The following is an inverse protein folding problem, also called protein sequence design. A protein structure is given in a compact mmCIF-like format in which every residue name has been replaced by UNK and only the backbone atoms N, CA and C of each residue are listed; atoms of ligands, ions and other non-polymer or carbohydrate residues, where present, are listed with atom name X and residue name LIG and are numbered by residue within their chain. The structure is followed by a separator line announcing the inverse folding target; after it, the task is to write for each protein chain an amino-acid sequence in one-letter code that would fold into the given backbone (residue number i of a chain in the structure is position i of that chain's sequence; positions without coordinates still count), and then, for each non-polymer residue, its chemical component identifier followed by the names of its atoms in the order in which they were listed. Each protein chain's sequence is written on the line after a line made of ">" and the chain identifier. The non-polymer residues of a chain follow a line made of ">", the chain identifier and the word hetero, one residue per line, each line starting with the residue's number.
data_IF_249014481036
#
_entry.id   IF_249014481036
#
_cell.length_a   1.000
_cell.length_b   1.000
_cell.length_c   1.000
_cell.angle_alpha   90.00
_cell.angle_beta   90.00
_cell.angle_gamma   90.00
#
_symmetry.space_group_name_H-M   'P 1'
#
loop_
_entity.id
_entity.type
_entity.pdbx_description
1 polymer ?
#
# COMPACT_ATOMS: atom_id res chain seq x y z
N UNK A 1 -3.72 6.51 -17.28
CA UNK A 1 -2.83 5.94 -18.27
C UNK A 1 -3.59 4.52 -18.46
N UNK A 2 -3.93 4.25 -19.55
CA UNK A 2 -4.71 2.79 -19.55
C UNK A 2 -3.62 2.07 -19.69
N UNK A 3 -4.46 0.74 -19.20
CA UNK A 3 -3.19 -0.80 -19.01
C UNK A 3 -2.72 -1.03 -20.29
N UNK A 4 -3.32 -0.61 -21.75
CA UNK A 4 -2.80 -1.12 -23.00
C UNK A 4 -1.61 0.24 -23.33
N UNK A 5 -1.89 1.24 -22.79
CA UNK A 5 -0.79 2.47 -22.80
C UNK A 5 0.26 2.19 -21.93
N UNK A 6 0.19 1.66 -20.79
CA UNK A 6 1.38 0.97 -20.13
C UNK A 6 1.62 -0.10 -20.65
N UNK A 7 1.03 -1.59 -21.50
CA UNK A 7 1.76 -2.31 -21.98
C UNK A 7 2.57 -1.93 -23.47
N UNK A 8 2.06 -0.70 -23.64
CA UNK A 8 2.88 -0.58 -25.07
C UNK A 8 4.23 0.33 -24.28
N UNK A 9 4.16 0.76 -23.57
CA UNK A 9 5.27 1.66 -22.82
C UNK A 9 6.28 0.33 -22.74
N UNK A 10 5.99 -0.63 -21.94
CA UNK A 10 6.31 -1.67 -21.26
C UNK A 10 6.77 -2.64 -22.65
N UNK A 11 6.26 -2.95 -23.60
CA UNK A 11 7.10 -3.66 -24.61
C UNK A 11 7.99 -2.48 -25.17
N UNK A 12 7.84 -1.20 -25.44
CA UNK A 12 9.15 -0.48 -25.76
C UNK A 12 10.48 -0.81 -25.38
N UNK A 13 10.11 -0.50 -23.68
CA UNK A 13 11.98 -0.97 -22.74
C UNK A 13 12.31 -2.25 -23.12
N UNK A 14 10.96 -3.18 -22.87
CA UNK A 14 11.11 -4.58 -23.18
C UNK A 14 12.41 -4.81 -24.61
N UNK A 15 12.19 -3.81 -25.69
CA UNK A 15 12.68 -3.55 -27.29
C UNK A 15 14.05 -2.97 -27.16
N UNK A 16 14.50 -2.43 -25.59
CA UNK A 16 15.72 -1.70 -25.71
C UNK A 16 15.53 -0.41 -25.39
N UNK A 17 14.14 0.05 -25.54
CA UNK A 17 14.30 1.95 -25.17
C UNK A 17 14.36 2.38 -23.73
N UNK A 18 15.83 1.74 -23.30
CA UNK A 18 15.73 2.50 -21.80
C UNK A 18 15.37 3.36 -21.21
N UNK A 19 15.17 4.35 -22.33
CA UNK A 19 14.60 5.99 -21.69
C UNK A 19 13.30 6.06 -21.41
N UNK A 20 12.53 5.13 -21.85
CA UNK A 20 10.88 4.78 -21.97
C UNK A 20 10.61 4.75 -20.28
N UNK A 21 11.67 3.88 -19.48
CA UNK A 21 11.47 3.42 -18.57
C UNK A 21 11.15 4.51 -17.24
N UNK A 22 11.47 5.62 -17.81
CA UNK A 22 11.15 7.15 -16.66
C UNK A 22 10.18 7.07 -16.84
N UNK A 23 9.47 6.70 -18.48
CA UNK A 23 8.05 6.73 -17.94
C UNK A 23 6.94 5.91 -17.41
N UNK A 24 7.44 4.64 -17.45
CA UNK A 24 6.58 3.89 -16.79
C UNK A 24 7.12 4.10 -15.25
N UNK A 25 7.77 4.35 -14.63
CA UNK A 25 8.58 4.80 -13.36
C UNK A 25 7.15 6.60 -13.05
N UNK A 26 6.56 7.17 -13.77
CA UNK A 26 6.60 8.39 -13.77
C UNK A 26 4.96 7.69 -13.93
N UNK A 27 4.56 6.80 -14.36
CA UNK A 27 3.01 6.54 -14.63
C UNK A 27 2.51 5.59 -13.26
N UNK A 28 3.43 4.46 -12.70
CA UNK A 28 3.36 4.05 -11.81
C UNK A 28 3.39 3.90 -10.15
N UNK A 29 4.22 5.07 -10.33
CA UNK A 29 5.11 5.34 -9.08
C UNK A 29 4.11 5.97 -8.06
N UNK A 30 2.76 6.62 -8.11
CA UNK A 30 1.81 6.65 -7.28
C UNK A 30 1.03 5.94 -6.56
N UNK A 31 0.42 4.56 -7.57
CA UNK A 31 -0.10 3.42 -7.43
C UNK A 31 0.92 2.56 -6.50
N UNK A 32 1.73 2.53 -6.63
CA UNK A 32 3.04 1.70 -5.79
C UNK A 32 3.13 2.28 -4.57
N UNK A 33 2.86 3.58 -4.43
CA UNK A 33 3.11 4.65 -2.81
C UNK A 33 2.35 4.50 -2.95
N UNK A 34 1.01 4.20 -2.72
CA UNK A 34 -0.21 4.26 -2.34
C UNK A 34 -0.08 2.95 -1.66
N UNK A 35 0.21 2.22 -2.50
CA UNK A 35 -0.10 0.58 -1.92
C UNK A 35 0.95 0.48 -0.62
N UNK A 36 2.35 1.01 -0.90
CA UNK A 36 3.09 0.79 0.13
C UNK A 36 2.86 1.63 1.44
N UNK A 37 2.22 2.56 1.18
CA UNK A 37 2.21 4.13 2.27
C UNK A 37 0.20 2.81 2.95
N UNK A 38 -0.11 2.51 2.42
CA UNK A 38 -1.18 1.52 3.45
C UNK A 38 -0.20 0.07 4.10
N UNK A 39 0.70 0.32 4.18
CA UNK A 39 1.21 -1.11 4.74
C UNK A 39 2.76 -1.04 5.28
N UNK A 40 3.07 0.21 5.11
CA UNK A 40 4.54 0.20 5.56
C UNK A 40 4.04 0.88 6.63
N UNK A 41 5.13 0.91 7.62
CA UNK A 41 5.22 1.21 9.31
C UNK A 41 6.05 2.67 9.34
N UNK A 42 6.94 3.00 8.24
CA UNK A 42 7.00 4.33 8.40
C UNK A 42 6.88 4.94 7.34
N UNK A 43 7.18 6.10 6.97
CA UNK A 43 7.09 7.29 5.72
C UNK A 43 8.85 6.61 5.11
N UNK A 44 9.88 6.54 5.84
CA UNK A 44 11.14 6.06 5.41
C UNK A 44 11.34 4.74 4.75
N UNK A 45 10.71 3.87 5.45
CA UNK A 45 10.07 2.70 4.76
C UNK A 45 9.48 2.33 3.49
N UNK A 46 8.77 3.60 2.99
CA UNK A 46 7.56 3.46 1.67
C UNK A 46 8.57 3.44 0.95
N UNK A 47 10.01 5.14 1.72
CA UNK A 47 10.77 5.55 0.34
C UNK A 47 11.65 4.30 -0.01
N UNK A 48 12.39 3.63 0.83
CA UNK A 48 13.43 2.84 0.57
C UNK A 48 12.68 1.48 -0.28
N UNK A 49 11.77 1.13 0.90
CA UNK A 49 11.16 -0.10 -0.70
C UNK A 49 11.07 0.63 -1.74
N UNK A 50 9.80 1.50 -2.00
CA UNK A 50 9.56 2.00 -3.74
C UNK A 50 10.71 2.05 -4.32
N UNK A 51 12.06 2.59 -3.84
CA UNK A 51 13.12 2.88 -4.48
C UNK A 51 13.79 0.97 -5.08
N UNK A 52 13.39 0.41 -4.00
CA UNK A 52 14.08 -1.01 -4.36
C UNK A 52 12.95 -1.94 -5.06
N UNK A 53 11.44 -1.32 -5.04
CA UNK A 53 10.27 -2.33 -6.42
C UNK A 53 10.91 -1.39 -7.86
N UNK A 54 11.08 -0.28 -7.77
CA UNK A 54 11.47 0.18 -9.26
C UNK A 54 13.17 -0.41 -10.00
N UNK A 55 13.83 -0.69 -8.86
CA UNK A 55 14.79 -1.76 -9.53
C UNK A 55 14.87 -2.92 -9.50
N UNK A 56 14.10 -3.49 -8.29
CA UNK A 56 13.48 -4.88 -8.97
C UNK A 56 13.20 -4.43 -10.72
N UNK A 57 12.17 -3.61 -10.54
CA UNK A 57 10.75 -3.90 -11.70
C UNK A 57 11.92 -3.88 -13.09
N UNK A 58 13.38 -2.37 -13.30
CA UNK A 58 13.89 -2.75 -14.02
C UNK A 58 14.38 -4.31 -14.66
N UNK A 59 14.82 -4.73 -13.67
CA UNK A 59 15.76 -5.79 -13.56
C UNK A 59 15.21 -6.94 -14.43
N UNK A 60 13.57 -7.22 -13.66
CA UNK A 60 12.78 -8.30 -13.91
C UNK A 60 11.66 -7.86 -14.94
N UNK A 61 11.77 -6.72 -15.65
CA UNK A 61 10.26 -6.44 -17.07
C UNK A 61 10.64 -7.30 -18.08
N UNK A 62 11.69 -7.80 -18.58
CA UNK A 62 12.05 -8.84 -19.15
C UNK A 62 10.76 -10.72 -19.16
N UNK A 63 10.69 -10.52 -17.83
CA UNK A 63 10.08 -11.69 -17.65
C UNK A 63 8.31 -10.97 -17.55
N UNK A 64 7.96 -9.63 -17.66
CA UNK A 64 6.65 -9.52 -17.26
C UNK A 64 5.99 -9.87 -18.72
N UNK A 65 4.38 -10.75 -19.22
CA UNK A 65 3.81 -10.85 -19.88
C UNK A 65 3.13 -9.82 -19.89
N UNK A 66 2.48 -9.18 -21.69
CA UNK A 66 1.81 -7.96 -21.41
C UNK A 66 0.66 -8.34 -21.96
N UNK A 67 -0.24 -8.41 -20.58
CA UNK A 67 -1.59 -8.51 -20.53
C UNK A 67 -2.29 -7.81 -20.15
N UNK A 68 -2.14 -6.83 -20.18
CA UNK A 68 -3.10 -5.28 -18.84
C UNK A 68 -2.79 -5.54 -17.79
N UNK A 69 -2.13 -6.17 -16.83
CA UNK A 69 -1.75 -6.81 -15.62
C UNK A 69 -1.04 -5.60 -14.84
N UNK A 70 0.37 -4.82 -15.12
CA UNK A 70 1.47 -4.43 -15.08
C UNK A 70 1.46 -3.83 -13.76
N UNK A 71 0.41 -2.83 -13.64
CA UNK A 71 0.52 -2.61 -11.86
C UNK A 71 -0.11 -3.58 -11.39
N UNK A 72 -1.02 -4.50 -11.61
CA UNK A 72 -1.08 -5.71 -10.49
C UNK A 72 0.29 -6.39 -10.16
N UNK A 73 1.10 -6.87 -11.09
CA UNK A 73 2.65 -7.47 -11.38
C UNK A 73 3.65 -6.70 -10.54
N UNK A 74 3.42 -5.11 -10.69
CA UNK A 74 4.67 -4.37 -10.00
C UNK A 74 4.20 -4.34 -8.01
N UNK A 75 3.10 -4.22 -8.07
CA UNK A 75 2.45 -4.46 -6.78
C UNK A 75 2.70 -5.66 -5.93
N UNK A 76 2.46 -7.25 -6.88
CA UNK A 76 3.19 -8.10 -6.23
C UNK A 76 4.60 -8.18 -6.25
N UNK A 77 5.63 -7.41 -6.88
CA UNK A 77 6.94 -6.63 -6.66
C UNK A 77 7.30 -6.25 -4.96
N UNK A 78 6.14 -5.08 -5.01
CA UNK A 78 6.11 -4.16 -4.14
C UNK A 78 6.15 -4.90 -2.92
N UNK A 79 5.04 -5.82 -2.51
CA UNK A 79 4.56 -6.67 -1.44
C UNK A 79 5.66 -7.51 -1.27
N UNK A 80 6.20 -8.10 -1.63
CA UNK A 80 7.15 -9.53 -1.20
C UNK A 80 9.00 -8.82 -0.87
N UNK A 81 8.81 -6.99 -1.63
CA UNK A 81 9.87 -6.38 -0.53
C UNK A 81 9.34 -6.10 0.63
N UNK A 82 8.30 -5.18 0.61
CA UNK A 82 8.03 -4.89 1.88
C UNK A 82 8.18 -5.75 2.91
N UNK A 83 7.53 -7.04 2.75
CA UNK A 83 7.12 -8.62 3.47
C UNK A 83 9.00 -8.87 4.16
N UNK A 84 10.00 -8.90 3.09
CA UNK A 84 11.13 -8.89 3.17
C UNK A 84 11.40 -7.73 4.30
N UNK A 85 11.44 -7.01 4.20
CA UNK A 85 11.74 -5.62 5.08
C UNK A 85 10.91 -5.62 6.32
N UNK A 86 9.88 -5.69 6.40
CA UNK A 86 8.95 -6.03 7.47
C UNK A 86 10.00 -7.23 8.61
N UNK A 87 9.89 -8.54 8.03
CA UNK A 87 10.92 -9.43 8.29
C UNK A 87 12.32 -9.10 9.03
N UNK A 88 13.00 -8.33 8.49
CA UNK A 88 14.26 -7.89 8.82
C UNK A 88 13.96 -7.27 9.50
N UNK A 89 13.17 -6.08 9.73
CA UNK A 89 12.89 -5.37 11.18
C UNK A 89 12.61 -5.79 12.25
N UNK A 90 11.65 -6.76 12.16
CA UNK A 90 10.78 -7.66 13.49
C UNK A 90 12.08 -8.91 14.13
N UNK A 91 12.75 -9.14 13.30
CA UNK A 91 14.16 -9.55 13.59
C UNK A 91 15.06 -8.89 14.89
N UNK A 92 14.47 -7.94 15.15
CA UNK A 92 14.89 -6.86 15.89
C UNK A 92 14.15 -6.54 16.90
N UNK A 93 12.71 -6.41 16.81
CA UNK A 93 11.86 -6.84 17.75
C UNK A 93 10.88 -8.48 17.94
N UNK A 94 11.16 -9.04 19.32
CA UNK A 94 10.64 -9.73 19.78
C UNK A 94 9.70 -10.64 19.12
N UNK A 95 9.48 -11.95 18.59
CA UNK A 95 8.62 -13.00 18.43
C UNK A 95 6.89 -12.88 18.38
N UNK A 96 6.21 -12.11 18.84
CA UNK A 96 4.64 -12.08 19.00
C UNK A 96 4.21 -10.78 17.40
N UNK A 97 4.78 -10.88 16.71
CA UNK A 97 3.79 -10.37 15.46
C UNK A 97 3.61 -11.22 14.21
N UNK A 98 3.91 -12.09 13.97
CA UNK A 98 2.99 -13.60 13.17
C UNK A 98 2.07 -13.58 12.56
N UNK A 99 0.87 -12.79 13.87
CA UNK A 99 -0.96 -12.75 13.52
C UNK A 99 -0.74 -11.69 12.68
N UNK A 100 -0.14 -10.59 13.22
CA UNK A 100 -0.24 -8.89 12.37
C UNK A 100 0.46 -8.82 11.18
N UNK A 101 1.50 -9.87 11.02
CA UNK A 101 1.81 -9.98 9.71
C UNK A 101 1.18 -10.49 8.78
N UNK A 102 0.44 -11.57 9.02
CA UNK A 102 -0.62 -12.45 8.23
C UNK A 102 -1.52 -11.80 7.95
N UNK A 103 -1.97 -10.78 8.62
CA UNK A 103 -3.32 -10.17 8.78
C UNK A 103 -2.93 -8.86 7.62
N UNK A 104 -1.72 -8.32 7.37
CA UNK A 104 -1.75 -7.11 6.65
C UNK A 104 -1.17 -7.65 5.41
N UNK A 105 -1.13 -9.12 5.37
CA UNK A 105 -0.24 -10.16 4.27
C UNK A 105 -1.94 -10.31 3.16
N UNK A 106 -2.73 -10.71 3.95
CA UNK A 106 -4.55 -11.00 3.83
C UNK A 106 -4.94 -9.60 2.79
N UNK A 107 -4.54 -9.08 3.63
CA UNK A 107 -5.15 -7.16 3.44
C UNK A 107 -4.86 -6.75 1.93
N UNK A 108 -3.33 -6.78 2.08
CA UNK A 108 -2.55 -6.43 1.05
C UNK A 108 -3.25 -7.95 -0.16
N UNK A 109 -3.06 -8.58 -0.20
CA UNK A 109 -3.80 -9.54 -1.46
C UNK A 109 -5.16 -9.04 -1.74
N UNK A 110 -6.38 -9.21 -0.64
CA UNK A 110 -7.46 -8.51 -1.01
C UNK A 110 -7.01 -7.20 -1.98
N UNK A 111 -6.77 -6.37 -1.52
CA UNK A 111 -6.85 -4.95 -1.87
C UNK A 111 -6.15 -5.50 -4.03
N UNK A 112 -5.32 -6.50 -4.27
CA UNK A 112 -5.00 -6.92 -5.18
C UNK A 112 -6.21 -7.24 -5.93
N UNK A 113 -7.15 -7.60 -5.39
CA UNK A 113 -7.92 -8.50 -6.55
C UNK A 113 -9.31 -7.09 -6.91
N UNK A 114 -9.32 -6.06 -6.26
CA UNK A 114 -10.21 -5.10 -6.31
C UNK A 114 -9.26 -3.85 -7.67
N UNK A 115 -8.93 -4.17 -8.49
CA UNK A 115 -8.68 -3.42 -9.60
C UNK A 115 -10.09 -2.74 -10.15
N UNK A 116 -10.72 -1.95 -10.09
CA UNK A 116 -11.30 -1.00 -11.07
C UNK A 116 -11.14 0.41 -10.68
N UNK A 117 -10.82 1.15 -11.78
CA UNK A 117 -10.42 2.80 -11.77
C UNK A 117 -11.69 3.53 -12.19
N UNK A 118 -12.90 2.97 -12.35
CA UNK A 118 -14.00 3.66 -12.50
C UNK A 118 -15.11 4.77 -11.35
N UNK A 119 -14.46 3.90 -10.03
CA UNK A 119 -15.26 4.75 -9.02
C UNK A 119 -14.26 5.65 -7.78
N UNK A 120 -13.35 5.78 -8.35
CA UNK A 120 -11.97 6.96 -7.27
C UNK A 120 -12.85 7.97 -6.98
N UNK A 121 -13.97 8.40 -8.10
CA UNK A 121 -14.20 9.64 -6.77
C UNK A 121 -15.55 9.29 -5.67
N UNK A 122 -15.99 8.76 -6.09
CA UNK A 122 -17.36 8.00 -5.49
C UNK A 122 -16.81 7.43 -3.89
N UNK A 123 -15.43 6.61 -4.30
CA UNK A 123 -14.83 6.39 -3.02
C UNK A 123 -13.94 7.10 -2.33
N UNK A 124 -13.45 7.95 -2.60
CA UNK A 124 -13.02 9.01 -1.49
C UNK A 124 -14.20 9.49 -0.79
N UNK A 125 -15.09 9.88 -1.80
CA UNK A 125 -16.41 10.60 -0.68
C UNK A 125 -16.82 9.45 0.11
N UNK A 126 -16.76 8.30 -0.42
CA UNK A 126 -17.31 7.44 0.98
C UNK A 126 -16.39 7.12 1.70
N UNK A 127 -14.80 7.50 1.51
CA UNK A 127 -13.97 7.20 2.87
C UNK A 127 -14.18 8.27 3.43
N UNK A 128 -14.04 9.44 3.01
CA UNK A 128 -14.24 10.91 3.68
C UNK A 128 -15.66 10.50 5.07
N UNK A 129 -16.94 9.88 4.29
CA UNK A 129 -18.32 9.50 5.37
C UNK A 129 -17.55 8.59 6.66
N UNK A 130 -17.16 7.10 5.73
CA UNK A 130 -16.59 6.35 6.94
C UNK A 130 -15.76 7.17 7.87
N UNK A 131 -14.65 8.42 7.65
CA UNK A 131 -13.82 8.38 8.38
C UNK A 131 -14.32 9.59 9.10
N UNK A 132 -15.69 10.10 9.14
CA UNK A 132 -16.68 10.82 9.95
C UNK A 132 -17.14 10.13 10.68
N UNK A 133 -17.26 8.60 10.84
CA UNK A 133 -17.75 8.16 11.77
C UNK A 133 -17.20 7.31 12.99
N UNK A 134 -16.01 7.52 12.22
CA UNK A 134 -14.70 7.30 13.29
C UNK A 134 -14.77 7.98 14.95
N UNK A 135 -14.99 7.57 16.18
CA UNK A 135 -14.28 8.33 17.03
C UNK A 135 -13.24 9.33 17.05
N UNK A 136 -13.22 10.28 17.80
CA UNK A 136 -11.91 11.22 17.93
C UNK A 136 -10.66 10.56 17.91
N UNK A 137 -10.91 9.80 18.83
CA UNK A 137 -9.24 9.34 19.35
C UNK A 137 -8.95 8.33 17.80
N UNK A 138 -9.41 7.25 17.28
CA UNK A 138 -9.77 6.81 16.07
C UNK A 138 -8.78 7.85 14.96
N UNK A 139 -9.74 8.53 15.01
CA UNK A 139 -9.67 9.49 13.71
C UNK A 139 -8.14 10.24 13.87
N UNK A 140 -7.58 10.73 15.30
CA UNK A 140 -6.74 11.46 15.60
C UNK A 140 -5.41 10.49 15.49
N UNK A 141 -5.62 9.06 15.49
CA UNK A 141 -4.84 7.95 15.38
C UNK A 141 -4.53 7.64 14.11
N UNK A 142 -5.28 7.77 12.92
CA UNK A 142 -5.20 8.00 11.26
C UNK A 142 -4.45 9.31 11.04
N UNK A 143 -4.91 10.37 11.33
CA UNK A 143 -4.40 11.58 11.09
C UNK A 143 -2.96 11.79 11.16
N UNK A 144 -2.48 10.93 12.66
CA UNK A 144 -1.20 10.99 13.05
C UNK A 144 0.07 10.14 12.17
N UNK A 145 -0.92 8.86 11.92
CA UNK A 145 -0.28 7.74 11.31
C UNK A 145 -0.19 8.42 9.64
N UNK A 146 -1.09 8.92 9.29
CA UNK A 146 -1.29 8.70 7.02
C UNK A 146 -1.00 10.37 7.11
N UNK A 147 -1.52 11.47 7.59
CA UNK A 147 -1.12 12.90 7.60
C UNK A 147 -0.42 13.36 7.84
N UNK A 148 0.37 13.21 9.63
CA UNK A 148 1.81 13.50 9.58
C UNK A 148 2.60 12.30 9.68
N UNK A 149 2.46 11.72 9.10
CA UNK A 149 3.42 10.28 8.64
C UNK A 149 4.46 9.87 9.95
N UNK A 150 3.44 10.35 11.05
CA UNK A 150 4.02 9.83 12.21
C UNK A 150 4.55 8.22 12.74
N UNK A 151 5.80 7.80 12.75
CA UNK A 151 6.40 6.65 13.21
C UNK A 151 5.67 5.92 14.11
N UNK A 152 5.69 4.75 14.69
CA UNK A 152 4.73 4.06 15.27
C UNK A 152 5.55 4.47 17.00
N UNK A 153 6.69 3.97 17.26
CA UNK A 153 7.51 4.55 17.97
C UNK A 153 6.89 5.96 18.60
N UNK A 154 6.71 7.04 18.01
CA UNK A 154 6.25 8.39 18.11
C UNK A 154 4.90 8.12 18.88
N UNK A 155 3.88 7.91 18.04
CA UNK A 155 2.91 7.37 18.32
C UNK A 155 2.41 6.98 19.80
N UNK A 156 3.06 5.72 20.15
CA UNK A 156 3.49 5.21 21.22
C UNK A 156 3.43 5.97 22.64
N UNK A 157 4.89 6.91 21.87
CA UNK A 157 4.78 7.95 23.06
C UNK A 157 3.91 8.79 22.98
N UNK A 158 3.62 9.60 22.32
CA UNK A 158 2.29 10.61 22.29
C UNK A 158 1.28 10.06 22.86
N UNK A 159 0.11 9.08 22.27
CA UNK A 159 -0.79 8.59 23.12
C UNK A 159 -0.61 7.34 24.43
N UNK A 160 0.53 7.08 24.81
CA UNK A 160 0.95 6.81 26.25
C UNK A 160 0.38 5.15 26.21
N UNK A 161 0.82 4.76 25.14
CA UNK A 161 0.45 3.12 25.09
C UNK A 161 1.49 2.28 24.24
N UNK A 162 1.60 1.20 24.53
CA UNK A 162 2.58 0.24 23.48
C UNK A 162 2.50 0.81 22.14
N UNK A 163 3.53 0.14 21.33
CA UNK A 163 3.66 -0.37 19.78
C UNK A 163 2.60 -0.99 19.73
N UNK A 164 2.58 -1.98 20.06
CA UNK A 164 1.86 -3.45 19.61
C UNK A 164 0.06 -2.58 20.06
N UNK A 165 0.23 -2.04 20.84
CA UNK A 165 -1.79 -1.39 20.99
C UNK A 165 -1.92 -0.72 19.74
N UNK A 166 -0.85 0.43 19.65
CA UNK A 166 -1.03 1.08 18.18
C UNK A 166 -0.93 0.44 16.68
N UNK A 167 -0.36 -0.75 16.70
CA UNK A 167 -0.82 -1.29 16.08
C UNK A 167 -1.54 -1.34 15.72
N UNK A 168 -2.15 -2.55 16.44
CA UNK A 168 -3.27 -3.50 16.48
C UNK A 168 -4.70 -2.75 16.75
N UNK A 169 -4.55 -1.12 17.11
CA UNK A 169 -5.48 -0.53 17.19
C UNK A 169 -6.01 0.35 15.33
N UNK A 170 -4.82 0.77 15.22
CA UNK A 170 -4.46 0.97 13.54
C UNK A 170 -5.23 0.24 12.62
N UNK A 171 -5.04 -1.14 13.33
CA UNK A 171 -5.49 -2.21 12.24
C UNK A 171 -7.19 -2.61 12.43
N UNK A 172 -7.56 -2.16 13.64
CA UNK A 172 -9.02 -2.27 13.62
C UNK A 172 -9.73 -1.38 13.32
N UNK A 173 -9.31 -0.21 13.12
CA UNK A 173 -9.56 0.91 12.86
C UNK A 173 -9.85 0.86 11.03
N UNK A 174 -8.65 0.33 10.55
CA UNK A 174 -8.75 -0.14 9.18
C UNK A 174 -9.71 -1.28 8.67
N UNK A 175 -10.15 -2.30 9.54
CA UNK A 175 -11.03 -3.05 9.44
C UNK A 175 -12.53 -2.43 9.23
N UNK A 176 -12.51 -1.65 10.90
CA UNK A 176 -13.83 -1.24 10.46
C UNK A 176 -14.28 0.30 9.14
N UNK A 177 -13.41 0.68 8.72
CA UNK A 177 -12.85 1.50 7.67
C UNK A 177 -13.50 0.84 6.27
N UNK A 178 -13.06 -0.48 6.30
CA UNK A 178 -13.36 -1.40 5.21
C UNK A 178 -14.59 -2.19 5.29
N UNK A 179 -15.10 -2.65 6.29
CA UNK A 179 -16.56 -2.81 6.43
C UNK A 179 -17.38 -1.31 6.37
N UNK A 180 -16.78 -0.56 6.36
CA UNK A 180 -18.10 0.30 6.34
C UNK A 180 -17.95 1.06 4.68
N UNK A 181 -16.72 0.74 4.00
CA UNK A 181 -16.83 1.32 2.48
C UNK A 181 -17.61 0.08 2.18
N UNK A 182 -17.41 -1.20 2.29
CA UNK A 182 -17.98 -2.21 1.59
C UNK A 182 -19.56 -2.54 1.61
N UNK A 183 -19.74 -2.06 2.92
CA UNK A 183 -21.75 -1.85 3.39
C UNK A 183 -22.33 -1.14 2.34
N UNK A 184 -21.49 0.23 2.25
CA UNK A 184 -22.23 1.15 1.45
C UNK A 184 -22.29 1.28 0.00
N UNK A 185 -21.51 0.04 -0.65
CA UNK A 185 -21.25 -0.13 -2.12
C UNK A 185 -22.96 -1.00 -2.34
N UNK A 186 -23.18 -2.12 -0.92
CA UNK A 186 -24.88 -2.74 -0.88
C UNK A 186 -25.63 -1.76 -1.12
N UNK A 187 -25.99 -1.01 -0.74
CA UNK A 187 -26.59 0.14 -0.52
C UNK A 187 -27.02 1.31 -2.06
N UNK A 188 -26.29 0.89 -2.99
CA UNK A 188 -26.67 1.27 -4.35
C UNK A 188 -27.05 0.80 -5.25
#
# INVERSE_FOLDING_TARGET
>A
MGAEELDALVRRVQGGDKAGFADIFAATRKDVRIFLSAHASSADMVDEVLQAVFVACYEKLHTYELRGTFVPWLKGIAKNLLLKELHQRSRYVVAENDALENLILEDAMASLREDQQAHREDSIQRLADCLSKLTPRSRELIEEKYTRRAPIVKMAQSFQKSESWIAVTLFRIREALRTCMTKAELTT
#
